data_IF_305871274668
#
_entry.id   IF_305871274668
#
_cell.length_a   1.000
_cell.length_b   1.000
_cell.length_c   1.000
_cell.angle_alpha   90.00
_cell.angle_beta   90.00
_cell.angle_gamma   90.00
#
_symmetry.space_group_name_H-M   'P 1'
#
loop_
_entity.id
_entity.type
_entity.pdbx_description
1 polymer ?
#
# COMPACT_ATOMS: atom_id res chain seq x y z
N UNK A 1 -3.09 14.26 -0.63
CA UNK A 1 -3.40 13.93 -2.04
C UNK A 1 -2.74 12.95 -1.56
N UNK A 2 -3.09 11.13 -1.19
CA UNK A 2 -2.04 10.24 -0.64
C UNK A 2 -1.84 9.82 -2.42
N UNK A 3 -0.68 9.97 -3.05
CA UNK A 3 -0.39 9.41 -4.62
C UNK A 3 0.21 8.65 -4.48
N UNK A 4 0.12 6.98 -4.96
CA UNK A 4 0.92 5.57 -4.63
C UNK A 4 2.46 6.48 -6.63
N UNK A 5 3.63 6.36 -5.64
CA UNK A 5 4.76 6.93 -6.77
C UNK A 5 5.35 5.61 -7.14
N UNK A 6 4.69 4.30 -6.51
CA UNK A 6 5.79 2.98 -6.81
C UNK A 6 5.44 1.89 -6.36
N UNK A 7 5.22 0.80 -6.90
CA UNK A 7 5.00 -0.39 -6.57
C UNK A 7 6.51 -1.37 -6.70
N UNK A 8 7.26 -1.84 -5.47
CA UNK A 8 8.14 -2.41 -5.61
C UNK A 8 7.54 -3.94 -4.74
N UNK A 9 8.15 -5.06 -5.59
CA UNK A 9 7.66 -6.47 -6.13
C UNK A 9 9.00 -7.01 -4.80
N UNK A 10 8.68 -7.96 -3.75
CA UNK A 10 9.71 -8.64 -3.01
C UNK A 10 9.04 -10.08 -2.56
N UNK A 11 10.07 -10.90 -2.25
CA UNK A 11 9.54 -12.27 -1.96
C UNK A 11 8.80 -12.94 -3.02
N UNK A 12 9.26 -12.56 -4.44
CA UNK A 12 8.56 -13.38 -6.06
C UNK A 12 7.58 -12.92 -5.66
N UNK A 13 6.77 -11.89 -5.49
CA UNK A 13 5.89 -11.53 -5.52
C UNK A 13 4.64 -11.51 -4.45
N UNK A 14 5.20 -12.02 -3.13
CA UNK A 14 4.45 -12.54 -1.92
C UNK A 14 4.41 -11.36 -1.08
N UNK A 15 4.91 -10.78 -1.67
CA UNK A 15 5.01 -8.99 -0.56
C UNK A 15 5.60 -7.95 -1.68
N UNK A 16 4.23 -6.61 -1.75
CA UNK A 16 4.31 -5.95 -2.26
C UNK A 16 4.28 -4.47 -1.53
N UNK A 17 5.41 -3.71 -1.69
CA UNK A 17 5.52 -2.11 -0.97
C UNK A 17 4.81 -1.34 -1.89
N UNK A 18 4.13 -0.71 -1.42
CA UNK A 18 3.58 0.89 -1.83
C UNK A 18 3.87 1.71 -1.30
N UNK A 19 4.62 2.74 -2.36
CA UNK A 19 5.66 3.63 -1.94
C UNK A 19 4.52 4.86 -2.14
N UNK A 20 4.56 5.52 -1.40
CA UNK A 20 3.25 7.14 -1.50
C UNK A 20 4.48 8.60 -1.43
N UNK A 21 3.72 9.54 -2.25
CA UNK A 21 4.69 10.66 -2.75
C UNK A 21 5.03 11.35 -0.89
N UNK A 22 4.57 11.09 0.21
CA UNK A 22 4.66 11.82 1.12
C UNK A 22 5.42 10.67 2.25
N UNK A 23 6.48 9.77 1.60
CA UNK A 23 7.29 8.94 2.17
C UNK A 23 6.47 8.04 3.02
N UNK A 24 5.45 7.64 3.29
CA UNK A 24 4.14 6.64 3.41
C UNK A 24 4.67 5.71 3.30
N UNK A 25 4.06 4.22 3.06
CA UNK A 25 4.39 3.23 2.77
C UNK A 25 3.26 2.40 3.18
N UNK A 26 3.05 1.80 2.36
CA UNK A 26 2.17 -0.18 2.33
C UNK A 26 2.93 -0.98 2.12
N UNK A 27 2.52 -2.34 3.00
CA UNK A 27 3.29 -3.65 2.89
C UNK A 27 1.45 -4.33 2.45
N UNK A 28 1.72 -5.05 1.19
CA UNK A 28 0.86 -5.85 1.05
C UNK A 28 1.33 -7.12 1.06
N UNK A 29 1.02 -8.24 1.91
CA UNK A 29 0.92 -9.77 1.88
C UNK A 29 -0.36 -10.12 1.10
N UNK A 30 -0.05 -10.64 -0.58
CA UNK A 30 -1.14 -11.01 -1.39
C UNK A 30 -2.10 -12.57 -0.97
N UNK A 31 -1.29 -13.40 -0.52
CA UNK A 31 -1.27 -14.76 -0.31
C UNK A 31 -1.91 -14.77 1.32
N UNK A 32 -2.35 -13.29 2.03
CA UNK A 32 -2.77 -13.20 3.09
C UNK A 32 -4.43 -13.09 3.03
N UNK A 33 -5.83 -13.43 4.07
CA UNK A 33 -6.81 -12.68 4.06
C UNK A 33 -6.96 -11.27 3.82
N UNK A 34 -7.33 -10.90 3.40
CA UNK A 34 -7.85 -9.30 3.14
C UNK A 34 -7.79 -8.36 4.60
N UNK A 35 -8.40 -9.11 5.99
CA UNK A 35 -8.55 -8.35 6.82
C UNK A 35 -6.72 -8.08 7.38
N UNK A 36 -5.56 -8.73 7.24
CA UNK A 36 -4.13 -9.02 7.31
C UNK A 36 -3.63 -8.52 6.36
N UNK A 37 -3.90 -8.52 4.91
CA UNK A 37 -3.33 -8.38 4.00
C UNK A 37 -2.23 -6.69 4.11
N UNK A 38 -2.96 -5.90 4.57
CA UNK A 38 -2.30 -4.34 4.47
C UNK A 38 -1.98 -4.10 5.80
N UNK A 39 -0.67 -3.52 5.53
CA UNK A 39 0.02 -3.02 6.59
C UNK A 39 0.29 -1.16 6.67
N UNK A 40 -0.30 -0.73 7.20
CA UNK A 40 0.01 0.84 6.65
C UNK A 40 1.28 1.81 7.86
N UNK A 41 2.03 2.08 7.24
CA UNK A 41 3.06 2.45 7.76
C UNK A 41 3.18 4.08 7.35
N UNK A 42 3.55 5.20 8.21
CA UNK A 42 3.45 6.75 8.18
C UNK A 42 5.34 7.28 7.31
N UNK A 43 5.72 8.33 7.18
CA UNK A 43 6.76 8.24 6.89
C UNK A 43 7.83 8.54 8.23
N UNK A 44 7.36 8.21 8.96
CA UNK A 44 8.24 7.38 10.57
C UNK A 44 8.39 6.38 10.95
N UNK A 45 7.62 5.83 9.81
CA UNK A 45 7.75 4.06 9.86
C UNK A 45 7.05 3.96 11.01
N UNK A 46 5.69 4.28 11.36
CA UNK A 46 4.87 4.31 12.66
C UNK A 46 3.84 3.51 12.09
N UNK A 47 2.74 2.57 12.48
CA UNK A 47 1.89 1.88 11.91
C UNK A 47 0.81 2.92 12.20
N UNK A 48 0.17 3.32 11.10
CA UNK A 48 -0.91 3.67 10.84
C UNK A 48 -2.45 3.03 11.24
N UNK A 49 -2.70 3.94 11.95
CA UNK A 49 -3.88 2.87 13.12
C UNK A 49 -5.68 3.68 12.43
N UNK A 50 -5.01 4.61 11.73
CA UNK A 50 -6.39 5.98 11.86
C UNK A 50 -7.26 5.14 10.47
N UNK A 51 -8.65 4.72 10.17
CA UNK A 51 -8.86 3.67 9.66
C UNK A 51 -9.41 4.54 8.04
N UNK A 52 -9.84 5.94 8.41
CA UNK A 52 -10.37 6.41 7.12
C UNK A 52 -8.78 7.11 6.66
N UNK A 53 -7.60 6.89 7.21
CA UNK A 53 -6.50 7.04 6.30
C UNK A 53 -5.45 5.87 5.53
N UNK A 54 -6.02 4.83 6.10
CA UNK A 54 -5.97 3.62 5.53
C UNK A 54 -7.15 3.36 4.06
N UNK A 55 -8.09 3.75 4.56
CA UNK A 55 -8.84 3.91 2.98
C UNK A 55 -8.54 4.72 2.20
N UNK A 56 -7.91 5.91 2.31
CA UNK A 56 -7.54 6.26 1.40
C UNK A 56 -6.08 6.13 0.86
N UNK A 57 -5.48 5.23 1.54
CA UNK A 57 -4.37 4.51 0.76
C UNK A 57 -4.85 3.63 0.02
N UNK A 58 -5.80 2.71 0.64
CA UNK A 58 -6.17 1.58 0.26
C UNK A 58 -6.93 1.82 -1.51
N UNK A 59 -7.35 3.37 -1.75
CA UNK A 59 -8.27 3.68 -3.00
C UNK A 59 -7.06 4.18 -3.72
N UNK A 60 -6.20 4.86 -3.30
CA UNK A 60 -4.98 5.28 -4.37
C UNK A 60 -4.26 4.07 -4.82
N UNK A 61 -4.01 2.95 -4.18
CA UNK A 61 -2.95 1.47 -4.54
C UNK A 61 -4.04 1.23 -5.90
N UNK A 62 -5.12 1.21 -5.30
CA UNK A 62 -6.49 0.85 -6.19
C UNK A 62 -6.42 1.45 -7.94
N UNK A 63 -6.21 2.89 -7.36
CA UNK A 63 -6.36 3.30 -8.86
C UNK A 63 -5.06 3.21 -9.56
N UNK A 64 -3.66 3.55 -8.73
CA UNK A 64 -2.46 2.81 -9.38
C UNK A 64 -2.85 1.78 -10.06
N UNK A 65 -2.69 0.62 -9.22
CA UNK A 65 -3.35 -0.57 -10.08
C UNK A 65 -3.82 -0.36 -11.32
N UNK A 66 -5.23 0.00 -11.40
CA UNK A 66 -5.82 0.26 -12.40
C UNK A 66 -4.89 0.45 -13.58
N UNK A 67 -4.28 2.15 -13.45
CA UNK A 67 -3.83 2.88 -14.10
C UNK A 67 -2.78 2.29 -14.76
N UNK A 68 -1.88 1.40 -14.21
CA UNK A 68 -0.46 0.42 -14.57
C UNK A 68 -0.70 -0.93 -14.83
N UNK A 69 -2.39 -1.46 -14.75
CA UNK A 69 -2.39 -2.68 -15.44
C UNK A 69 -2.09 -3.74 -14.31
N UNK A 70 -1.62 -3.49 -13.12
CA UNK A 70 -1.06 -3.92 -12.08
C UNK A 70 -2.22 -5.05 -11.53
N UNK A 71 -2.11 -6.70 -11.80
CA UNK A 71 -2.84 -7.76 -10.86
C UNK A 71 -2.28 -7.92 -9.57
#
# INVERSE_FOLDING_TARGET
MNNVIGCQFLDNGNRRVWHFRNTSQVVEYPALPQRIRFQFFDARNRRIRNTAQQGEMKKAIEQYRKTRGIK
#
